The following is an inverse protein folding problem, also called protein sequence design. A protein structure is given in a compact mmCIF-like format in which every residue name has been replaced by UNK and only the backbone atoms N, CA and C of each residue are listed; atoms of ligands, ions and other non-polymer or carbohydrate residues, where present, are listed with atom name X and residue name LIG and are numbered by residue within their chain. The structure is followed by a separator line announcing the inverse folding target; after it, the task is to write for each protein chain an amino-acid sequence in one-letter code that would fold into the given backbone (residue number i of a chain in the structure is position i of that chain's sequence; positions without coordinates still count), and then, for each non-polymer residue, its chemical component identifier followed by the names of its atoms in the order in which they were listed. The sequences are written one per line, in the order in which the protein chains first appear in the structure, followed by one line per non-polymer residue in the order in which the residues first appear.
data_IF_566145615896
#
_entry.id   IF_566145615896
#
_cell.length_a   1.000
_cell.length_b   1.000
_cell.length_c   1.000
_cell.angle_alpha   90.00
_cell.angle_beta   90.00
_cell.angle_gamma   90.00
#
_symmetry.space_group_name_H-M   'P 1'
#
loop_
_entity.id
_entity.type
_entity.pdbx_description
1 polymer ?
#
# COMPACT_ATOMS: atom_id res chain seq x y z
N UNK A 1 -9.83 30.49 -6.63
CA UNK A 1 -10.72 29.12 -7.55
C UNK A 1 -11.02 28.11 -5.80
N UNK A 2 -12.71 28.58 -5.72
CA UNK A 2 -12.85 27.29 -4.58
C UNK A 2 -13.19 25.68 -4.93
N UNK A 3 -12.56 25.35 -4.39
CA UNK A 3 -11.93 23.62 -4.53
C UNK A 3 -12.66 23.04 -3.70
N UNK A 4 -13.33 21.87 -3.79
CA UNK A 4 -14.10 20.76 -3.34
C UNK A 4 -13.23 20.08 -3.09
N UNK A 5 -13.56 19.24 -1.36
CA UNK A 5 -12.63 17.90 -1.05
C UNK A 5 -13.36 16.75 -0.59
N UNK A 6 -12.61 15.67 -0.41
CA UNK A 6 -13.28 14.55 0.83
C UNK A 6 -12.03 14.23 1.91
N UNK A 7 -12.16 14.16 3.09
CA UNK A 7 -10.92 13.58 3.92
C UNK A 7 -11.35 12.22 4.29
N UNK A 8 -10.27 11.38 3.61
CA UNK A 8 -10.93 10.13 4.08
C UNK A 8 -9.23 9.18 4.85
N UNK A 9 -9.45 7.88 4.96
CA UNK A 9 -8.62 7.24 5.44
C UNK A 9 -8.78 5.86 5.69
N UNK A 10 -7.50 4.67 4.73
CA UNK A 10 -7.59 3.65 4.88
C UNK A 10 -6.83 2.89 6.18
N UNK A 11 -7.28 2.21 7.24
CA UNK A 11 -6.27 2.16 8.39
C UNK A 11 -5.28 3.15 8.81
N UNK A 12 -5.63 4.24 8.97
CA UNK A 12 -4.87 5.40 9.76
C UNK A 12 -4.45 6.35 8.64
N UNK A 13 -3.79 5.34 7.50
CA UNK A 13 -3.31 6.19 6.69
C UNK A 13 -4.18 7.48 5.86
N UNK A 14 -4.33 8.48 6.19
CA UNK A 14 -5.11 9.56 5.46
C UNK A 14 -4.75 10.24 4.33
N UNK A 15 -6.17 10.65 3.63
CA UNK A 15 -5.76 11.34 2.48
C UNK A 15 -6.78 12.47 2.37
N UNK A 16 -6.16 13.38 1.74
CA UNK A 16 -7.39 14.27 0.84
C UNK A 16 -7.77 13.91 -0.39
N UNK A 17 -9.08 13.65 -0.90
CA UNK A 17 -9.30 13.09 -2.52
C UNK A 17 -9.77 14.53 -3.04
N UNK A 18 -9.57 14.31 -3.79
CA UNK A 18 -10.29 15.62 -4.88
C UNK A 18 -10.89 15.17 -6.18
N UNK A 19 -11.93 15.46 -6.70
CA UNK A 19 -12.59 14.99 -7.72
C UNK A 19 -12.31 15.67 -8.83
N UNK A 20 -11.29 15.18 -9.67
CA UNK A 20 -11.35 16.28 -10.50
C UNK A 20 -11.95 15.71 -12.22
N UNK A 21 -12.94 15.37 -12.07
CA UNK A 21 -13.76 15.19 -12.75
C UNK A 21 -14.71 15.85 -13.09
N UNK A 22 -14.96 16.24 -12.05
CA UNK A 22 -16.42 17.72 -12.46
C UNK A 22 -15.42 19.22 -11.68
N UNK A 23 -14.92 19.28 -11.44
CA UNK A 23 -13.20 20.31 -10.78
C UNK A 23 -12.11 19.93 -12.07
N UNK A 24 -11.65 21.36 -12.16
CA UNK A 24 -10.50 21.53 -12.79
C UNK A 24 -9.41 22.50 -11.67
N UNK A 25 -9.12 21.32 -11.03
CA UNK A 25 -7.83 22.01 -9.74
C UNK A 25 -7.00 21.69 -10.22
N UNK A 26 -6.02 22.45 -10.15
CA UNK A 26 -4.22 22.15 -10.04
C UNK A 26 -3.55 22.67 -9.11
N UNK A 27 -2.91 21.39 -8.66
CA UNK A 27 -1.89 21.95 -7.48
C UNK A 27 -0.07 22.09 -7.56
N UNK A 28 0.60 23.12 -7.43
CA UNK A 28 2.04 23.33 -7.23
C UNK A 28 2.46 22.36 -6.21
N UNK A 29 3.94 21.46 -5.97
CA UNK A 29 4.16 20.77 -5.25
C UNK A 29 4.36 21.53 -3.72
N UNK A 30 4.50 23.18 -4.17
CA UNK A 30 4.52 23.75 -2.81
C UNK A 30 2.96 24.28 -2.35
N UNK A 31 2.24 23.98 -3.22
CA UNK A 31 0.45 23.98 -2.45
C UNK A 31 0.50 22.65 -1.82
N UNK A 32 0.55 21.38 -2.55
CA UNK A 32 0.75 19.96 -1.70
C UNK A 32 1.56 20.44 -0.26
N UNK A 33 2.39 20.68 -0.36
CA UNK A 33 3.32 20.36 1.14
C UNK A 33 2.54 21.65 2.13
N UNK A 34 2.00 22.40 1.80
CA UNK A 34 1.20 23.91 2.79
C UNK A 34 -0.06 22.86 2.98
N UNK A 35 -0.79 22.38 2.02
CA UNK A 35 -2.10 21.66 2.36
C UNK A 35 -1.74 20.44 3.14
N UNK A 36 -0.60 19.99 2.94
CA UNK A 36 -0.50 18.70 4.05
C UNK A 36 -0.06 18.75 4.84
N UNK A 37 0.51 20.28 5.38
CA UNK A 37 0.47 20.63 6.95
C UNK A 37 -0.41 19.98 7.89
N UNK A 38 -0.02 19.29 9.08
CA UNK A 38 -1.06 18.45 10.02
C UNK A 38 -1.46 20.21 10.93
N UNK A 39 -0.59 21.39 11.10
CA UNK A 39 -1.05 22.11 12.24
C UNK A 39 -1.54 23.32 11.40
N UNK A 40 -1.06 23.47 10.31
CA UNK A 40 -1.26 25.11 9.67
C UNK A 40 -1.97 24.19 7.93
N UNK A 41 -2.52 23.00 7.52
CA UNK A 41 -3.08 23.07 6.22
C UNK A 41 -4.01 22.40 6.68
N UNK A 42 -4.88 21.30 6.18
CA UNK A 42 -5.55 20.02 5.74
C UNK A 42 -4.94 19.12 6.89
N UNK A 43 -3.96 18.93 6.62
CA UNK A 43 -3.23 16.93 7.17
C UNK A 43 -3.58 16.50 6.62
N UNK A 44 -2.40 15.72 5.73
CA UNK A 44 -2.83 14.15 5.18
C UNK A 44 -1.21 13.53 4.92
N UNK A 45 -1.83 12.51 4.58
CA UNK A 45 -0.22 11.86 4.03
C UNK A 45 -0.53 11.61 2.69
N UNK A 46 -1.15 11.68 1.69
CA UNK A 46 -1.37 11.88 0.56
C UNK A 46 -2.37 12.61 0.01
N UNK A 47 -2.55 13.37 -1.29
CA UNK A 47 -3.39 13.72 -1.83
C UNK A 47 -3.55 12.85 -3.23
N UNK A 48 -5.22 12.57 -3.21
CA UNK A 48 -5.58 11.91 -4.40
C UNK A 48 -6.50 12.70 -4.87
N UNK A 49 -6.07 12.55 -6.97
CA UNK A 49 -6.58 12.85 -7.80
C UNK A 49 -7.51 12.06 -8.49
N UNK A 50 -9.02 12.59 -8.79
CA UNK A 50 -9.45 11.89 -9.60
C UNK A 50 -9.86 12.17 -10.51
N UNK A 51 -9.11 12.31 -12.10
CA UNK A 51 -9.36 12.52 -12.79
C UNK A 51 -10.26 11.85 -14.20
N UNK A 52 -10.53 12.27 -15.05
CA UNK A 52 -10.90 11.92 -16.40
C UNK A 52 -9.75 10.92 -17.02
N UNK A 53 -10.26 9.48 -17.50
CA UNK A 53 -9.37 8.84 -18.02
C UNK A 53 -8.96 9.04 -19.38
N UNK A 54 -7.30 8.63 -19.78
CA UNK A 54 -6.97 9.24 -21.23
C UNK A 54 -7.65 7.56 -21.85
N UNK A 55 -7.73 6.92 -21.74
CA UNK A 55 -8.50 4.91 -22.51
C UNK A 55 -9.51 5.32 -22.11
N UNK A 56 -10.74 5.06 -22.94
CA UNK A 56 -12.52 5.03 -22.99
C UNK A 56 -12.39 3.42 -21.80
N UNK A 57 -11.29 2.49 -22.31
CA UNK A 57 -11.33 1.20 -21.69
C UNK A 57 -11.52 1.22 -19.78
N UNK A 58 -10.48 2.42 -19.45
CA UNK A 58 -11.17 2.75 -18.34
C UNK A 58 -11.73 3.74 -17.72
N UNK A 59 -12.34 3.87 -16.30
CA UNK A 59 -13.33 4.41 -15.54
C UNK A 59 -12.58 5.78 -15.21
N UNK A 60 -11.63 5.70 -14.43
CA UNK A 60 -10.67 6.91 -14.02
C UNK A 60 -9.38 7.46 -14.61
N UNK A 61 -8.35 8.15 -14.42
CA UNK A 61 -7.17 8.29 -13.81
C UNK A 61 -6.79 8.60 -12.54
N UNK A 62 -5.92 8.07 -12.19
CA UNK A 62 -5.72 7.97 -10.53
C UNK A 62 -4.06 8.24 -10.77
N UNK A 63 -4.22 9.49 -9.72
CA UNK A 63 -3.09 10.39 -9.43
C UNK A 63 -2.23 10.54 -7.76
N UNK A 64 -1.30 10.41 -7.38
CA UNK A 64 -1.43 10.67 -6.25
C UNK A 64 -0.07 11.06 -5.56
N UNK A 65 -0.20 11.97 -4.97
CA UNK A 65 0.92 12.75 -4.00
C UNK A 65 1.17 12.47 -2.50
N UNK A 66 2.38 12.37 -2.19
CA UNK A 66 2.74 12.50 -0.86
C UNK A 66 2.80 14.16 -0.43
N UNK A 67 3.02 13.91 0.89
CA UNK A 67 3.38 15.32 1.87
C UNK A 67 4.33 16.51 1.29
N UNK A 68 5.48 15.21 0.80
CA UNK A 68 6.24 16.39 -0.03
C UNK A 68 5.94 16.66 -0.94
N UNK A 69 4.92 16.16 -1.66
CA UNK A 69 4.38 17.05 -3.31
C UNK A 69 5.20 16.16 -4.19
N UNK A 70 5.66 14.86 -3.69
CA UNK A 70 6.02 14.08 -4.96
C UNK A 70 4.94 13.55 -5.21
N UNK A 71 4.68 13.28 -6.53
CA UNK A 71 4.18 11.84 -7.21
C UNK A 71 4.70 10.72 -7.17
N UNK A 72 3.56 9.53 -6.65
CA UNK A 72 4.10 8.35 -6.57
C UNK A 72 2.86 7.43 -7.17
N UNK A 73 3.89 5.93 -7.47
CA UNK A 73 3.60 5.35 -9.05
C UNK A 73 1.65 4.85 -7.96
N UNK A 74 2.09 4.31 -6.59
CA UNK A 74 0.86 3.32 -5.94
C UNK A 74 0.88 3.22 -4.89
N UNK A 75 -0.56 3.63 -4.35
CA UNK A 75 -0.69 3.59 -2.63
C UNK A 75 -2.10 2.41 -2.69
N UNK A 76 -1.99 1.70 -2.01
CA UNK A 76 -2.65 0.43 -2.05
C UNK A 76 -3.81 0.92 -0.75
N UNK A 77 -3.53 1.77 0.03
CA UNK A 77 -4.80 2.16 1.00
C UNK A 77 -5.35 3.72 0.21
N UNK A 78 -4.86 4.21 -0.78
CA UNK A 78 -5.31 5.66 -1.65
C UNK A 78 -6.30 4.43 -2.43
N UNK A 79 -6.13 3.62 -2.67
CA UNK A 79 -6.95 2.80 -4.08
C UNK A 79 -8.24 2.68 -3.32
N UNK A 80 -8.21 1.97 -1.97
CA UNK A 80 -9.49 1.90 -1.07
C UNK A 80 -10.30 2.76 -1.40
N UNK A 81 -9.87 4.10 -0.47
CA UNK A 81 -10.44 5.21 -0.62
C UNK A 81 -10.92 5.88 -1.60
N UNK A 82 -10.28 5.95 -2.94
CA UNK A 82 -10.56 6.07 -4.17
C UNK A 82 -11.69 5.41 -4.72
N UNK A 83 -11.97 4.31 -4.59
CA UNK A 83 -13.11 3.44 -5.07
C UNK A 83 -14.38 3.56 -4.01
N UNK A 84 -14.17 4.11 -2.55
CA UNK A 84 -15.39 4.33 -2.01
C UNK A 84 -15.75 5.90 -2.44
N UNK A 85 -14.75 6.42 -2.64
CA UNK A 85 -15.10 8.44 -3.07
C UNK A 85 -15.78 7.97 -3.99
N UNK A 86 -15.47 7.75 -5.41
CA UNK A 86 -15.96 7.79 -6.73
C UNK A 86 -17.38 7.01 -6.48
N UNK A 87 -17.80 6.09 -6.00
CA UNK A 87 -18.88 5.69 -5.39
C UNK A 87 -19.99 6.31 -4.51
N UNK A 88 -19.12 7.32 -3.63
CA UNK A 88 -20.18 8.18 -2.56
C UNK A 88 -20.21 9.53 -3.56
N UNK A 89 -19.65 10.03 -4.56
CA UNK A 89 -19.97 10.86 -4.88
C UNK A 89 -20.74 11.18 -6.52
N UNK A 90 -21.21 9.54 -6.14
CA UNK A 90 -22.17 9.77 -8.02
C UNK A 90 -20.99 9.38 -9.05
N UNK A 91 -20.13 9.39 -9.03
CA UNK A 91 -19.23 9.23 -10.23
C UNK A 91 -19.19 8.25 -11.14
N UNK A 92 -19.45 6.74 -10.39
CA UNK A 92 -19.65 5.42 -10.96
C UNK A 92 -20.75 4.70 -10.48
N UNK A 93 -21.66 3.81 -11.21
CA UNK A 93 -22.53 3.30 -10.70
C UNK A 93 -22.06 1.95 -10.09
N UNK A 94 -21.26 1.48 -11.36
CA UNK A 94 -20.94 0.09 -10.86
C UNK A 94 -19.82 -0.11 -10.20
N UNK A 95 -19.96 -1.50 -9.51
CA UNK A 95 -19.13 -1.95 -8.33
C UNK A 95 -17.33 -2.50 -8.74
N UNK A 96 -17.05 -2.80 -10.10
CA UNK A 96 -16.04 -2.73 -10.58
C UNK A 96 -15.54 -1.53 -11.39
N UNK A 97 -14.32 -1.11 -10.73
CA UNK A 97 -13.73 -0.19 -11.09
C UNK A 97 -12.52 -0.33 -11.56
N UNK A 98 -12.21 0.56 -13.23
CA UNK A 98 -11.04 0.12 -13.95
C UNK A 98 -10.08 1.66 -13.89
N UNK A 99 -9.27 2.09 -13.19
CA UNK A 99 -8.04 2.91 -12.94
C UNK A 99 -7.08 2.85 -13.94
N UNK A 100 -6.41 3.53 -14.43
CA UNK A 100 -4.82 3.86 -14.69
C UNK A 100 -4.28 4.57 -13.76
N UNK A 101 -3.03 4.18 -12.94
CA UNK A 101 -1.88 4.64 -12.46
C UNK A 101 -1.05 5.58 -13.35
N UNK A 102 0.49 5.68 -12.77
CA UNK A 102 1.51 6.10 -12.92
C UNK A 102 2.47 4.34 -13.00
N UNK A 103 2.02 3.43 -12.57
CA UNK A 103 2.17 2.05 -12.91
C UNK A 103 1.61 1.17 -13.55
N UNK A 104 0.26 1.79 -14.39
CA UNK A 104 -0.34 0.83 -15.05
C UNK A 104 -2.00 1.11 -14.53
N UNK A 105 -2.48 -0.22 -15.07
CA UNK A 105 -4.19 -0.51 -14.94
C UNK A 105 -3.76 -1.02 -13.53
N UNK A 106 -4.93 -0.83 -12.65
CA UNK A 106 -5.48 -1.24 -11.33
C UNK A 106 -6.69 -1.68 -11.63
N UNK A 107 -7.40 -2.74 -10.89
CA UNK A 107 -8.97 -3.19 -11.02
C UNK A 107 -9.09 -3.02 -9.21
N UNK A 108 -10.71 -2.29 -9.06
CA UNK A 108 -10.91 -2.16 -8.06
C UNK A 108 -12.46 -2.61 -7.61
N UNK A 109 -12.70 -3.21 -6.36
CA UNK A 109 -13.81 -4.04 -6.92
C UNK A 109 -15.00 -3.46 -4.92
N UNK A 110 -15.45 -2.74 -5.29
CA UNK A 110 -16.74 -2.32 -4.14
C UNK A 110 -17.50 -3.60 -3.95
N UNK A 111 -17.49 -4.44 -2.22
CA UNK A 111 -17.86 -5.63 -1.68
C UNK A 111 -19.00 -4.85 -1.43
N UNK A 112 -20.08 -5.92 -1.34
CA UNK A 112 -21.53 -5.95 -0.29
C UNK A 112 -21.12 -5.15 0.67
N UNK A 113 -20.56 -5.57 1.60
CA UNK A 113 -20.22 -4.99 3.39
C UNK A 113 -19.70 -3.97 3.27
N UNK A 114 -19.34 -2.97 2.43
CA UNK A 114 -18.58 -1.51 2.46
C UNK A 114 -17.13 -1.38 2.47
N UNK A 115 -16.62 -3.12 2.06
CA UNK A 115 -15.34 -3.26 1.90
C UNK A 115 -14.80 -3.20 0.58
N UNK A 116 -13.45 -2.19 0.34
CA UNK A 116 -12.86 -2.35 -0.88
C UNK A 116 -12.01 -3.55 -1.23
N UNK A 117 -11.93 -4.29 -2.18
CA UNK A 117 -11.19 -5.70 -2.80
C UNK A 117 -10.12 -4.89 -4.04
N UNK A 118 -8.90 -4.81 -3.37
CA UNK A 118 -8.12 -4.48 -4.49
C UNK A 118 -7.09 -4.88 -5.37
N UNK A 119 -7.24 -5.81 -6.83
CA UNK A 119 -6.11 -6.32 -7.54
C UNK A 119 -4.73 -5.70 -7.35
N UNK A 120 -4.05 -6.79 -6.71
CA UNK A 120 -2.75 -6.17 -6.05
C UNK A 120 -1.70 -6.58 -7.30
N UNK A 121 -1.97 -7.35 -8.36
CA UNK A 121 -1.09 -8.02 -9.48
C UNK A 121 -0.77 -9.26 -8.86
N UNK A 122 0.36 -9.98 -9.85
CA UNK A 122 0.84 -10.88 -9.32
C UNK A 122 2.09 -10.76 -8.47
N UNK A 123 2.49 -11.42 -7.53
CA UNK A 123 3.45 -10.92 -6.89
C UNK A 123 5.09 -11.44 -7.43
N UNK A 124 5.97 -11.33 -7.64
CA UNK A 124 7.10 -11.70 -8.18
C UNK A 124 8.18 -12.07 -6.99
N UNK A 125 8.87 -12.89 -7.67
CA UNK A 125 10.04 -13.31 -6.28
C UNK A 125 11.28 -14.12 -6.81
N UNK A 126 11.42 -13.42 -8.27
CA UNK A 126 12.70 -13.42 -8.85
C UNK A 126 13.37 -12.51 -8.94
N UNK A 127 14.39 -12.70 -7.75
CA UNK A 127 15.89 -11.72 -7.37
C UNK A 127 16.41 -10.50 -8.00
N UNK A 128 16.39 -10.74 -9.20
CA UNK A 128 16.52 -9.59 -10.31
C UNK A 128 15.25 -8.67 -10.10
N UNK A 129 14.40 -9.05 -10.34
CA UNK A 129 12.74 -8.20 -10.97
C UNK A 129 12.41 -7.82 -9.03
N UNK A 130 13.09 -8.32 -8.01
CA UNK A 130 13.12 -7.16 -6.22
C UNK A 130 13.81 -6.54 -6.01
N UNK A 131 14.60 -5.83 -7.54
CA UNK A 131 16.46 -5.49 -6.85
C UNK A 131 17.14 -6.51 -5.67
N UNK A 132 16.74 -7.57 -5.69
CA UNK A 132 17.88 -8.21 -4.43
C UNK A 132 19.07 -8.79 -5.08
N UNK A 133 20.54 -8.43 -4.47
CA UNK A 133 21.49 -9.36 -5.14
C UNK A 133 21.27 -10.63 -4.05
N UNK A 134 21.13 -11.48 -5.01
CA UNK A 134 21.22 -13.10 -5.14
C UNK A 134 20.88 -14.08 -5.89
N UNK A 135 22.22 -14.95 -5.82
CA UNK A 135 22.41 -15.47 -7.19
C UNK A 135 21.07 -16.29 -8.10
N UNK A 136 20.15 -17.00 -6.96
CA UNK A 136 19.37 -17.70 -7.47
C UNK A 136 18.36 -17.27 -6.80
N UNK A 137 17.18 -17.79 -7.08
CA UNK A 137 15.84 -17.91 -6.59
C UNK A 137 15.80 -18.45 -5.55
N UNK A 138 15.39 -18.28 -3.85
CA UNK A 138 15.16 -19.15 -2.96
C UNK A 138 13.99 -18.66 -2.04
N UNK A 139 13.18 -19.34 -1.46
CA UNK A 139 12.26 -19.36 -0.42
C UNK A 139 12.45 -18.19 1.22
N UNK A 140 13.89 -18.78 0.94
CA UNK A 140 14.61 -18.15 2.07
C UNK A 140 15.80 -17.18 2.19
N UNK A 141 16.04 -16.11 2.15
CA UNK A 141 17.77 -15.59 2.20
C UNK A 141 18.39 -15.42 3.85
N UNK A 142 19.54 -15.30 3.46
CA UNK A 142 20.52 -15.01 4.81
C UNK A 142 20.74 -13.51 4.61
N UNK A 143 20.68 -12.51 5.79
CA UNK A 143 21.27 -11.29 5.62
C UNK A 143 22.34 -11.00 6.99
N UNK A 144 23.17 -10.55 6.94
CA UNK A 144 24.04 -10.26 7.50
C UNK A 144 23.62 -8.97 7.99
N UNK A 145 23.18 -8.49 9.46
CA UNK A 145 22.70 -7.12 9.63
C UNK A 145 23.73 -6.63 11.07
N UNK A 146 25.19 -6.60 11.08
CA UNK A 146 25.82 -6.32 12.36
C UNK A 146 26.29 -7.47 12.68
N UNK A 147 26.61 -7.94 13.92
CA UNK A 147 26.66 -9.05 14.21
C UNK A 147 25.71 -10.43 14.24
N UNK A 148 24.56 -9.67 13.92
CA UNK A 148 22.99 -10.64 13.63
C UNK A 148 23.12 -11.01 12.47
N UNK A 149 22.14 -12.35 12.56
CA UNK A 149 22.06 -13.08 11.39
C UNK A 149 20.58 -13.12 10.84
N UNK A 150 20.35 -12.70 9.84
CA UNK A 150 18.65 -12.42 9.59
C UNK A 150 18.11 -13.55 8.55
N UNK A 151 16.77 -14.09 8.93
CA UNK A 151 16.32 -15.10 7.69
C UNK A 151 15.43 -14.50 6.98
N UNK A 152 15.36 -13.92 5.90
CA UNK A 152 13.87 -13.43 4.97
C UNK A 152 13.27 -13.83 4.47
N UNK A 153 12.30 -13.69 4.03
CA UNK A 153 11.82 -14.04 2.35
C UNK A 153 11.74 -12.48 1.52
N UNK A 154 11.41 -12.68 0.20
CA UNK A 154 12.17 -11.58 -0.39
C UNK A 154 10.91 -11.88 -1.52
N UNK A 155 10.08 -10.68 -2.24
CA UNK A 155 9.23 -10.61 -3.13
C UNK A 155 9.20 -8.91 -3.54
N UNK A 156 8.65 -9.05 -4.90
CA UNK A 156 7.68 -7.67 -5.39
C UNK A 156 6.02 -7.74 -5.28
N UNK A 157 5.96 -6.41 -5.04
CA UNK A 157 4.15 -6.20 -5.62
C UNK A 157 4.38 -4.74 -6.21
N UNK A 158 5.06 -4.69 -7.18
CA UNK A 158 5.66 -3.66 -7.58
C UNK A 158 6.48 -2.80 -7.08
N UNK A 159 6.65 -2.69 -5.85
CA UNK A 159 8.24 -2.28 -5.23
C UNK A 159 8.43 -3.50 -4.24
N UNK A 160 9.87 -3.65 -3.49
CA UNK A 160 10.41 -4.49 -3.29
C UNK A 160 10.32 -4.40 -1.71
N UNK A 161 10.04 -5.72 -1.28
CA UNK A 161 10.11 -6.30 0.82
C UNK A 161 10.09 -7.38 0.83
N UNK A 162 10.95 -7.22 2.33
CA UNK A 162 11.60 -8.24 2.95
C UNK A 162 11.01 -8.34 3.81
N UNK A 163 10.76 -10.18 4.33
CA UNK A 163 9.69 -10.36 5.65
C UNK A 163 10.66 -10.96 6.56
N UNK A 164 10.28 -11.26 7.81
CA UNK A 164 11.38 -11.84 8.37
C UNK A 164 9.80 -12.33 9.41
N UNK A 165 10.22 -13.55 10.06
CA UNK A 165 9.40 -13.70 11.33
C UNK A 165 10.06 -13.77 12.29
N UNK A 166 9.12 -13.18 12.88
CA UNK A 166 9.16 -12.94 14.59
C UNK A 166 8.28 -13.81 15.36
N UNK A 167 8.66 -14.19 16.17
CA UNK A 167 8.05 -14.76 17.58
C UNK A 167 7.14 -13.81 18.26
N UNK A 168 7.00 -12.63 18.43
CA UNK A 168 6.22 -11.30 18.72
C UNK A 168 6.46 -10.31 18.32
N UNK A 169 5.56 -9.42 17.69
CA UNK A 169 5.59 -7.98 16.96
C UNK A 169 5.79 -7.26 17.65
N UNK A 170 5.32 -7.60 19.11
CA UNK A 170 5.03 -6.72 20.42
C UNK A 170 6.13 -6.44 20.88
N UNK A 171 7.49 -7.17 20.63
CA UNK A 171 8.92 -7.22 21.35
C UNK A 171 9.64 -6.72 20.00
N UNK A 172 9.60 -6.88 18.59
CA UNK A 172 10.09 -6.97 17.78
C UNK A 172 11.09 -5.91 17.70
N UNK A 173 12.22 -5.81 17.44
CA UNK A 173 13.03 -4.66 17.31
C UNK A 173 13.30 -4.16 16.08
N UNK A 174 11.84 -3.30 15.78
CA UNK A 174 11.53 -2.37 14.65
C UNK A 174 12.45 -1.74 14.23
N UNK A 175 12.64 -0.49 15.51
CA UNK A 175 13.27 0.66 15.12
C UNK A 175 14.71 0.59 14.83
N UNK A 176 15.59 -0.71 15.81
CA UNK A 176 16.74 -0.94 15.16
C UNK A 176 16.87 -2.08 13.91
N UNK A 177 16.18 -2.75 13.78
CA UNK A 177 16.41 -3.86 12.67
C UNK A 177 15.92 -2.75 11.57
N UNK A 178 14.91 -2.40 11.40
CA UNK A 178 14.23 -1.38 9.91
C UNK A 178 15.41 -0.81 9.93
N UNK A 179 15.55 0.12 9.90
CA UNK A 179 16.86 1.01 9.46
C UNK A 179 17.64 -0.29 8.66
N UNK A 180 18.37 -0.54 9.67
CA UNK A 180 19.63 -1.42 8.60
C UNK A 180 19.18 -2.42 7.56
N UNK A 181 18.08 -2.92 7.36
CA UNK A 181 17.69 -3.82 6.38
C UNK A 181 16.77 -2.65 5.94
N UNK A 182 16.15 -2.02 5.14
CA UNK A 182 15.82 -1.09 4.45
C UNK A 182 16.85 -0.65 3.55
N UNK A 183 18.26 -0.18 4.39
CA UNK A 183 19.80 0.27 3.28
C UNK A 183 21.05 -0.67 2.82
N UNK A 184 20.33 -1.86 3.20
CA UNK A 184 21.11 -2.96 3.21
C UNK A 184 21.33 -3.23 1.84
N UNK A 185 22.93 -3.76 2.10
CA UNK A 185 23.71 -3.54 0.20
C UNK A 185 23.52 -4.10 -0.61
N UNK A 186 22.71 -5.51 -0.13
CA UNK A 186 21.77 -6.36 -0.86
C UNK A 186 20.24 -5.69 -1.73
N UNK A 187 19.65 -4.67 -0.86
CA UNK A 187 18.62 -4.00 -1.66
C UNK A 187 19.11 -2.65 -2.57
N UNK A 188 19.85 -2.89 -3.50
CA UNK A 188 20.50 -1.31 -4.20
C UNK A 188 19.55 -0.01 -3.95
N UNK A 189 18.01 -0.51 -4.60
CA UNK A 189 17.13 0.17 -4.48
C UNK A 189 16.27 0.39 -2.91
N UNK A 190 16.74 0.06 -1.87
CA UNK A 190 16.46 -0.15 -0.40
C UNK A 190 14.75 -0.62 -0.52
N UNK A 191 14.37 -1.23 0.39
CA UNK A 191 13.59 -2.17 0.28
C UNK A 191 12.58 -2.24 1.73
N UNK A 192 11.02 -2.50 1.75
CA UNK A 192 9.86 -2.33 2.92
C UNK A 192 10.49 -3.54 3.76
N UNK A 193 10.33 -3.45 4.69
CA UNK A 193 10.92 -4.71 6.08
C UNK A 193 9.46 -4.74 6.74
N UNK A 194 9.22 -5.80 6.66
CA UNK A 194 8.01 -6.53 7.33
C UNK A 194 8.15 -7.76 8.63
N UNK A 195 8.09 -7.06 9.67
CA UNK A 195 7.84 -8.37 10.54
C UNK A 195 6.96 -9.21 11.06
N UNK A 196 6.96 -10.16 10.74
CA UNK A 196 5.30 -10.88 10.97
C UNK A 196 5.64 -12.13 11.88
N UNK A 197 4.75 -11.85 12.65
CA UNK A 197 4.23 -13.34 13.96
C UNK A 197 2.95 -14.10 12.68
N UNK A 198 3.10 -15.08 13.10
CA UNK A 198 2.29 -16.29 12.28
C UNK A 198 1.17 -16.53 13.75
N UNK A 199 0.47 -16.11 13.78
CA UNK A 199 -0.34 -16.71 15.27
C UNK A 199 -1.16 -18.17 14.36
N UNK A 200 -1.75 -18.69 13.28
CA UNK A 200 -1.82 -19.56 12.12
C UNK A 200 -1.87 -19.47 11.00
N UNK A 201 -2.28 -20.65 10.07
CA UNK A 201 -1.71 -20.48 8.66
C UNK A 201 -3.26 -19.94 8.02
N UNK A 202 -3.76 -18.90 8.76
CA UNK A 202 -5.20 -17.89 7.79
C UNK A 202 -5.10 -17.01 9.03
N UNK A 203 -4.23 -16.49 9.73
CA UNK A 203 -3.92 -15.17 10.86
C UNK A 203 -2.54 -15.15 11.00
N UNK A 204 -2.19 -13.96 11.06
CA UNK A 204 -0.46 -13.30 11.03
C UNK A 204 -0.84 -11.65 11.71
N UNK A 205 0.05 -11.63 12.43
CA UNK A 205 0.23 -9.76 12.74
C UNK A 205 1.29 -9.58 12.06
N UNK A 206 1.65 -8.51 11.77
CA UNK A 206 2.64 -7.73 11.04
C UNK A 206 2.98 -6.06 11.13
N UNK A 207 4.20 -5.51 11.41
CA UNK A 207 4.86 -4.58 11.61
C UNK A 207 5.73 -4.06 10.27
N UNK A 208 5.71 -2.87 10.14
CA UNK A 208 6.50 -2.77 8.44
C UNK A 208 6.82 -1.75 8.57
N UNK A 209 8.41 -1.48 8.45
CA UNK A 209 9.13 -0.47 8.54
C UNK A 209 9.30 -0.23 6.93
N UNK A 210 8.67 1.05 6.47
CA UNK A 210 8.57 1.31 4.83
C UNK A 210 9.80 2.12 4.12
N UNK A 211 10.36 1.52 3.58
CA UNK A 211 11.23 2.77 1.99
C UNK A 211 11.34 3.94 2.56
N UNK A 212 12.19 4.81 3.27
CA UNK A 212 12.00 6.21 3.19
C UNK A 212 11.37 6.33 4.43
N UNK A 213 10.22 6.24 4.15
CA UNK A 213 9.13 6.57 5.70
C UNK A 213 8.93 6.35 7.07
N UNK A 214 9.73 5.11 7.60
CA UNK A 214 9.84 4.41 9.15
C UNK A 214 8.82 3.46 9.44
N UNK A 215 8.20 3.48 10.06
CA UNK A 215 7.62 2.55 10.75
C UNK A 215 6.15 3.19 10.60
N UNK A 216 4.99 2.48 9.82
CA UNK A 216 4.10 3.40 9.12
C UNK A 216 2.85 2.20 10.32
N UNK A 217 1.36 2.83 9.84
CA UNK A 217 0.06 2.04 10.86
C UNK A 217 -0.18 1.15 10.20
N UNK A 218 0.12 1.06 8.52
CA UNK A 218 -0.55 0.50 7.44
C UNK A 218 0.40 -0.06 6.33
N UNK A 219 0.87 -0.76 5.84
CA UNK A 219 1.25 -1.03 4.38
C UNK A 219 0.47 -2.25 4.07
N UNK A 220 0.03 -1.87 2.68
CA UNK A 220 -1.02 -2.99 2.28
C UNK A 220 -0.42 -3.73 1.24
N UNK A 221 0.89 -3.16 0.84
CA UNK A 221 1.58 -3.85 -0.46
C UNK A 221 2.63 -4.98 0.80
N UNK A 222 3.01 -4.06 1.84
CA UNK A 222 3.49 -4.93 2.97
C UNK A 222 2.86 -5.88 3.47
N UNK A 223 1.54 -6.03 3.45
CA UNK A 223 0.71 -7.08 4.11
C UNK A 223 0.56 -8.03 2.80
N UNK A 224 0.62 -7.50 1.44
CA UNK A 224 0.18 -8.31 0.11
C UNK A 224 1.58 -9.43 0.47
N UNK A 225 2.74 -8.96 0.32
CA UNK A 225 4.34 -9.11 0.10
C UNK A 225 4.25 -10.19 1.27
N UNK A 226 4.18 -10.42 2.62
CA UNK A 226 4.06 -10.98 4.10
C UNK A 226 3.56 -12.19 3.38
N UNK A 227 1.95 -12.35 3.05
CA UNK A 227 1.15 -13.27 2.96
C UNK A 227 1.82 -14.38 1.86
N UNK A 228 2.37 -14.01 0.29
CA UNK A 228 2.81 -14.61 -0.81
C UNK A 228 3.94 -15.00 -0.33
N UNK A 229 4.62 -14.19 0.55
CA UNK A 229 5.95 -14.81 1.02
C UNK A 229 5.92 -16.46 2.27
N UNK A 230 4.78 -16.41 3.29
CA UNK A 230 4.49 -17.37 3.69
C UNK A 230 3.66 -18.28 3.21
N UNK A 231 3.30 -18.58 2.26
CA UNK A 231 2.40 -18.92 1.74
C UNK A 231 3.51 -20.10 0.58
N UNK A 232 4.59 -19.49 0.09
CA UNK A 232 5.55 -19.80 -0.85
C UNK A 232 6.91 -20.46 0.29
N UNK A 233 6.65 -20.03 1.50
CA UNK A 233 7.40 -21.09 2.57
C UNK A 233 6.51 -22.51 2.82
N UNK A 234 5.34 -22.07 2.87
CA UNK A 234 4.55 -23.29 3.37
C UNK A 234 3.91 -23.02 4.53
N UNK A 235 3.99 -22.32 5.02
CA UNK A 235 3.59 -21.51 6.25
C UNK A 235 2.28 -20.57 6.48
N UNK A 236 0.93 -20.07 5.49
CA UNK A 236 0.06 -19.90 5.18
C UNK A 236 -0.97 -20.41 4.01
N UNK A 237 -2.17 -20.12 4.81
CA UNK A 237 -2.98 -21.07 3.51
C UNK A 237 -3.53 -19.61 2.48
N UNK A 238 -4.26 -19.97 1.81
CA UNK A 238 -4.86 -19.09 0.26
C UNK A 238 -5.63 -18.15 0.67
N UNK A 239 -6.27 -17.62 2.50
CA UNK A 239 -6.84 -16.82 2.73
C UNK A 239 -6.71 -16.16 3.98
N UNK A 240 -5.84 -15.11 4.24
CA UNK A 240 -5.05 -14.43 5.49
C UNK A 240 -5.48 -13.59 5.83
N UNK A 241 -6.07 -13.62 7.06
CA UNK A 241 -6.34 -12.28 7.73
C UNK A 241 -4.99 -11.68 8.44
N UNK A 242 -4.62 -10.30 8.39
CA UNK A 242 -3.53 -9.39 8.12
C UNK A 242 -4.04 -8.80 9.68
N UNK A 243 -3.26 -8.62 10.54
CA UNK A 243 -3.46 -7.44 11.11
C UNK A 243 -2.25 -6.58 11.99
N UNK A 244 -2.25 -5.31 11.03
CA UNK A 244 -1.28 -4.17 11.19
C UNK A 244 -1.89 -3.43 12.26
N UNK A 245 -1.02 -2.35 12.84
CA UNK A 245 -1.66 -1.22 13.93
C UNK A 245 -2.29 -0.65 13.72
N UNK A 246 -2.71 -0.20 12.57
CA UNK A 246 -3.42 0.82 12.03
C UNK A 246 -5.24 -0.42 12.03
N UNK A 247 -4.92 -1.62 11.81
CA UNK A 247 -6.08 -2.37 11.59
C UNK A 247 -6.14 -3.71 10.89
N UNK A 248 -7.32 -4.36 10.19
CA UNK A 248 -6.47 -5.84 9.65
C UNK A 248 -7.30 -5.40 7.99
N UNK A 249 -6.38 -6.32 7.43
CA UNK A 249 -6.87 -6.74 5.39
C UNK A 249 -6.99 -7.76 6.06
N UNK A 250 -7.60 -8.30 5.04
CA UNK A 250 -7.69 -10.06 4.12
C UNK A 250 -7.20 -10.12 3.09
N UNK A 251 -6.36 -11.05 2.56
CA UNK A 251 -5.70 -11.05 1.71
C UNK A 251 -5.47 -12.57 1.00
N UNK A 252 -6.19 -12.49 0.33
CA UNK A 252 -6.32 -13.69 -0.82
C UNK A 252 -5.94 -13.81 -2.15
N UNK A 253 -4.76 -15.13 -2.03
CA UNK A 253 -4.01 -15.42 -3.06
C UNK A 253 -4.24 -16.69 -3.07
N UNK A 254 -4.61 -17.62 -4.42
CA UNK A 254 -4.85 -18.64 -4.72
C UNK A 254 -3.76 -19.54 -5.17
N UNK A 255 -2.29 -18.47 -5.58
CA UNK A 255 -0.95 -19.56 -5.77
C UNK A 255 -0.18 -18.78 -6.63
N UNK A 256 0.58 -18.97 -7.38
CA UNK A 256 1.79 -18.45 -7.69
C UNK A 256 1.51 -17.64 -9.33
N UNK A 257 0.64 -18.48 -9.69
CA UNK A 257 0.34 -18.28 -11.24
C UNK A 257 -0.82 -17.28 -11.39
N UNK A 258 -1.36 -16.70 -10.21
CA UNK A 258 -2.68 -15.76 -9.89
C UNK A 258 -2.57 -14.89 -9.48
N UNK A 259 -3.19 -13.95 -9.61
CA UNK A 259 -3.38 -12.31 -8.88
C UNK A 259 -3.71 -12.10 -7.87
N UNK A 260 -2.47 -11.47 -6.72
CA UNK A 260 -3.21 -11.17 -5.40
C UNK A 260 -4.62 -10.28 -5.21
N UNK A 261 -5.42 -10.54 -4.49
CA UNK A 261 -6.44 -9.50 -3.89
C UNK A 261 -6.42 -9.12 -2.26
N UNK A 262 -5.99 -7.87 -2.00
CA UNK A 262 -6.52 -7.02 -0.86
C UNK A 262 -7.43 -6.89 -0.47
N UNK A 263 -8.14 -7.46 0.52
CA UNK A 263 -9.30 -6.42 0.89
C UNK A 263 -9.51 -5.91 2.31
N UNK A 264 -9.82 -5.08 2.30
CA UNK A 264 -9.71 -4.20 3.40
C UNK A 264 -11.02 -2.85 3.45
N UNK A 265 -10.87 -2.21 4.59
CA UNK A 265 -11.68 -0.81 4.96
C UNK A 265 -11.24 0.45 4.21
N UNK A 266 -12.16 1.40 3.85
CA UNK A 266 -11.79 2.79 4.16
C UNK A 266 -12.62 3.35 4.12
N UNK A 267 -12.76 4.81 4.99
CA UNK A 267 -13.68 5.57 5.69
C UNK A 267 -13.84 7.09 5.33
N UNK A 268 -14.79 7.90 5.09
CA UNK A 268 -14.74 8.71 4.91
C UNK A 268 -14.93 9.66 6.19
N UNK A 269 -14.34 10.73 6.55
CA UNK A 269 -14.20 11.09 8.05
C UNK A 269 -15.24 12.62 7.61
N UNK A 270 -14.54 13.39 6.68
CA UNK A 270 -15.60 14.65 6.44
C UNK A 270 -15.48 15.50 4.87
N UNK A 271 -16.09 16.38 4.72
CA UNK A 271 -16.10 16.91 3.37
C UNK A 271 -15.88 18.57 3.58
N UNK A 272 -14.97 18.91 2.78
CA UNK A 272 -14.68 20.28 2.92
C UNK A 272 -14.29 21.57 1.86
N UNK A 273 -14.07 22.28 1.50
CA UNK A 273 -13.29 23.05 0.78
C UNK A 273 -12.33 24.14 0.87
N UNK A 274 -11.48 24.64 -0.01
CA UNK A 274 -10.44 25.67 0.54
C UNK A 274 -10.76 26.35 -1.35
N UNK A 275 -10.24 27.49 -0.71
CA UNK A 275 -9.77 28.68 -1.56
C UNK A 275 -7.94 28.26 -2.29
N UNK A 276 -8.12 27.77 -3.73
CA UNK A 276 -6.88 28.19 -4.24
C UNK A 276 -6.37 29.56 -5.13
#
# INVERSE_FOLDING_TARGET
MQVQFSKMHGLGNDFMVIDNVTQNAFFSKEKIQQLANRNFGIGFDQLLMVEPPYDPEQDFHYRIFNADGSEVEQCGNGARCFARFVKQKGLINRNKIVVSTKAGKMVLYLEKDGQVTVNMGKPEFEPANIPLKANKQENTYILRVGESTLFIGSASMGNPHCVMEVDDVDTANVAEIGPLVEKHERFPEGVNVGFMQIINESHIKLRVFERGSGETLACGSGACAAVAIGQIQGKLGKDVRVDLPGGSLRIRWPGPDNVLKMTGPAEHVYDGHINL
#
